data_IF_841618528781
#
_entry.id   IF_841618528781
#
_cell.length_a   1.000
_cell.length_b   1.000
_cell.length_c   1.000
_cell.angle_alpha   90.00
_cell.angle_beta   90.00
_cell.angle_gamma   90.00
#
_symmetry.space_group_name_H-M   'P 1'
#
loop_
_entity.id
_entity.type
_entity.pdbx_description
1 polymer ?
#
# COMPACT_ATOMS: atom_id res chain seq x y z
N UNK A 1 8.66 9.16 7.97
CA UNK A 1 8.06 8.83 6.72
C UNK A 1 6.48 8.37 6.92
N UNK A 2 5.44 8.58 5.98
CA UNK A 2 4.48 9.18 6.55
C UNK A 2 3.12 8.61 5.59
N UNK A 3 1.69 8.18 5.85
CA UNK A 3 0.90 8.26 5.37
C UNK A 3 -0.01 9.58 4.35
N UNK A 4 0.53 8.83 3.27
CA UNK A 4 -0.47 10.17 2.49
C UNK A 4 -1.98 9.30 1.82
N UNK A 5 -3.11 10.62 1.41
CA UNK A 5 -4.11 10.25 1.39
C UNK A 5 -4.23 11.61 0.56
N UNK A 6 -4.35 10.64 -1.36
CA UNK A 6 -4.31 12.02 -2.49
C UNK A 6 -5.98 11.74 -2.61
N UNK A 7 -7.04 13.26 -3.42
CA UNK A 7 -8.09 12.66 -3.71
C UNK A 7 -8.11 13.81 -5.33
N UNK A 8 -8.54 13.03 -5.80
CA UNK A 8 -9.11 13.94 -7.48
C UNK A 8 -10.07 12.97 -7.89
N UNK A 9 -11.07 13.52 -8.79
CA UNK A 9 -12.12 13.39 -9.65
C UNK A 9 -12.94 12.25 -9.30
N UNK A 10 -13.25 12.22 -7.86
CA UNK A 10 -14.02 11.44 -7.30
C UNK A 10 -13.38 10.19 -6.41
N UNK A 11 -12.32 10.58 -6.61
CA UNK A 11 -11.05 8.82 -6.17
C UNK A 11 -10.16 9.17 -4.64
N UNK A 12 -10.10 8.65 -4.28
CA UNK A 12 -8.85 8.55 -3.10
C UNK A 12 -7.81 7.30 -3.64
N UNK A 13 -6.57 8.05 -3.79
CA UNK A 13 -5.47 7.46 -3.44
C UNK A 13 -4.65 6.97 -2.00
N UNK A 14 -4.65 6.33 -1.19
CA UNK A 14 -3.83 5.90 0.16
C UNK A 14 -2.73 5.25 0.39
N UNK A 15 -1.92 5.83 0.45
CA UNK A 15 -0.23 5.27 0.20
C UNK A 15 -0.06 5.20 1.49
N UNK A 16 0.85 4.04 2.13
CA UNK A 16 1.52 3.93 3.29
C UNK A 16 3.12 3.87 2.97
N UNK A 17 3.59 4.70 3.40
CA UNK A 17 5.07 5.20 3.31
C UNK A 17 5.98 5.15 4.83
N UNK A 18 5.67 4.76 5.41
CA UNK A 18 6.05 4.39 6.51
C UNK A 18 7.39 3.65 6.83
N UNK A 19 7.41 2.25 5.72
CA UNK A 19 8.35 1.59 5.87
C UNK A 19 9.04 1.52 4.81
N UNK A 20 10.15 0.80 5.06
CA UNK A 20 12.05 1.06 4.16
C UNK A 20 11.85 0.60 2.47
N UNK A 21 10.78 0.27 1.97
CA UNK A 21 10.52 0.04 1.06
C UNK A 21 10.00 1.06 -0.08
N UNK A 22 9.41 0.63 -1.07
CA UNK A 22 8.62 1.87 -1.85
C UNK A 22 7.21 1.70 -1.69
N UNK A 23 6.53 2.89 -1.42
CA UNK A 23 4.80 3.52 -0.76
C UNK A 23 4.33 2.09 -0.66
N UNK A 24 2.96 1.67 -0.26
CA UNK A 24 2.38 0.46 -0.52
C UNK A 24 0.94 1.17 -0.67
N UNK A 25 -0.04 0.58 -2.02
CA UNK A 25 -1.25 1.09 -1.50
C UNK A 25 -2.18 0.61 -0.69
N UNK A 26 -2.46 1.08 0.13
CA UNK A 26 -4.08 0.67 1.15
C UNK A 26 -5.13 0.92 0.30
N UNK A 27 -5.37 2.00 -0.15
CA UNK A 27 -6.69 2.14 -0.92
C UNK A 27 -6.31 2.91 -2.20
N UNK A 28 -7.53 2.46 -3.40
CA UNK A 28 -7.53 3.13 -4.70
C UNK A 28 -8.52 3.12 -4.78
N UNK A 29 -9.99 3.76 -5.26
CA UNK A 29 -11.33 3.80 -5.36
C UNK A 29 -11.99 4.84 -5.09
N UNK A 30 -12.92 4.67 -4.97
CA UNK A 30 -14.18 5.87 -4.49
C UNK A 30 -13.59 6.62 -3.45
N UNK A 31 -13.86 8.31 -3.37
CA UNK A 31 -13.63 9.10 -2.94
C UNK A 31 -13.81 8.91 -0.79
N UNK A 32 -13.16 9.01 -0.37
CA UNK A 32 -13.38 8.24 1.09
C UNK A 32 -13.44 9.92 1.88
N UNK A 33 -13.80 10.45 1.33
CA UNK A 33 -13.62 12.14 1.81
C UNK A 33 -12.69 12.88 2.70
N UNK A 34 -12.50 13.48 3.81
CA UNK A 34 -11.89 14.08 4.49
C UNK A 34 -11.45 13.17 5.63
N UNK A 35 -10.47 12.38 5.87
CA UNK A 35 -9.75 11.51 6.75
C UNK A 35 -8.54 12.42 7.46
N UNK A 36 -8.70 12.42 8.79
CA UNK A 36 -7.78 12.66 10.15
C UNK A 36 -6.81 11.84 10.10
N UNK A 37 -5.88 12.33 10.45
CA UNK A 37 -4.54 11.53 10.75
C UNK A 37 -4.51 10.16 11.57
N UNK A 38 -5.48 10.27 12.59
CA UNK A 38 -6.01 9.02 13.43
C UNK A 38 -7.01 8.19 12.38
N UNK A 39 -7.68 8.27 11.53
CA UNK A 39 -8.51 7.53 10.55
C UNK A 39 -7.45 6.56 9.88
N UNK A 40 -6.85 7.75 9.40
CA UNK A 40 -5.47 7.12 8.42
C UNK A 40 -4.60 5.89 9.21
N UNK A 41 -4.87 6.32 10.23
CA UNK A 41 -3.62 5.01 11.10
C UNK A 41 -4.52 4.10 11.42
N UNK A 42 -5.62 4.34 11.85
CA UNK A 42 -6.32 2.85 11.62
C UNK A 42 -6.55 2.71 10.76
N UNK A 43 -6.96 2.91 9.60
CA UNK A 43 -6.90 2.16 8.15
C UNK A 43 -5.73 1.24 7.62
N UNK A 44 -5.23 2.15 8.37
CA UNK A 44 -3.69 1.48 7.71
C UNK A 44 -3.30 -0.23 8.61
N UNK A 45 -3.63 0.04 9.92
CA UNK A 45 -3.77 -0.88 10.79
C UNK A 45 -4.76 -1.88 10.02
N UNK A 46 -6.11 -1.87 9.99
CA UNK A 46 -7.09 -2.81 9.74
C UNK A 46 -6.78 -3.44 8.21
N UNK A 47 -6.10 -2.35 7.46
CA UNK A 47 -6.24 -3.22 5.87
C UNK A 47 -4.53 -4.34 6.22
N UNK A 48 -3.96 -4.28 7.26
CA UNK A 48 -2.99 -5.50 7.55
C UNK A 48 -3.15 -6.44 6.52
N UNK A 49 -3.23 -7.41 5.51
CA UNK A 49 -3.54 -8.98 5.21
C UNK A 49 -2.70 -10.28 6.09
N UNK A 50 -3.98 -11.14 5.91
CA UNK A 50 -3.11 -12.16 6.67
C UNK A 50 -2.07 -13.01 6.09
N UNK A 51 -1.42 -13.48 6.71
CA UNK A 51 -0.04 -14.42 6.21
C UNK A 51 -0.97 -15.59 5.78
N UNK A 52 -1.59 -16.04 4.66
CA UNK A 52 -1.84 -17.94 4.29
C UNK A 52 -0.53 -18.53 4.57
N UNK A 53 -1.10 -19.85 4.48
CA UNK A 53 -0.34 -21.36 4.43
C UNK A 53 0.54 -20.97 3.20
N UNK A 54 1.94 -20.98 3.30
CA UNK A 54 2.55 -21.23 2.17
C UNK A 54 3.26 -19.82 1.72
N UNK A 55 2.96 -19.27 2.11
CA UNK A 55 3.75 -17.72 1.45
C UNK A 55 5.04 -16.88 2.63
N UNK A 56 5.05 -15.91 2.22
CA UNK A 56 6.26 -14.99 3.10
C UNK A 56 6.08 -14.79 3.98
N UNK A 57 6.63 -15.06 5.24
CA UNK A 57 6.67 -14.74 6.83
C UNK A 57 6.11 -13.26 7.11
N UNK A 58 5.78 -12.46 6.12
CA UNK A 58 5.58 -11.10 6.49
C UNK A 58 3.71 -10.93 5.19
N UNK A 59 2.87 -10.32 5.99
CA UNK A 59 1.84 -9.65 4.62
C UNK A 59 2.60 -8.83 3.69
N UNK A 60 2.08 -9.92 2.76
CA UNK A 60 2.01 -9.17 0.98
C UNK A 60 1.47 -7.97 1.10
N UNK A 61 1.90 -7.02 0.33
CA UNK A 61 1.71 -5.24 -0.03
C UNK A 61 1.40 -4.95 -1.05
N UNK A 62 1.00 -4.95 -1.70
CA UNK A 62 0.92 -4.09 -2.85
C UNK A 62 1.70 -2.48 -3.06
N UNK A 63 2.65 -2.69 -3.29
CA UNK A 63 3.87 -1.23 -3.49
C UNK A 63 3.40 -0.60 -4.60
N UNK A 64 3.41 0.49 -4.48
CA UNK A 64 3.59 1.41 -6.15
C UNK A 64 4.83 0.71 -7.16
N UNK A 65 5.95 0.30 -6.41
CA UNK A 65 6.63 -0.05 -7.22
C UNK A 65 7.03 -1.87 -7.17
N UNK A 66 6.02 -2.87 -7.23
CA UNK A 66 6.30 -4.06 -7.19
C UNK A 66 7.69 -4.83 -7.66
N UNK A 67 8.51 -5.63 -6.87
CA UNK A 67 9.75 -6.16 -7.18
C UNK A 67 9.96 -7.63 -6.46
N UNK A 68 10.74 -8.53 -7.28
CA UNK A 68 10.49 -9.74 -6.71
C UNK A 68 11.13 -9.71 -5.47
N UNK A 69 11.80 -8.72 -4.66
CA UNK A 69 12.72 -8.76 -3.28
C UNK A 69 11.32 -8.27 -2.96
N UNK A 70 9.69 -8.36 -2.93
CA UNK A 70 8.34 -7.95 -2.20
C UNK A 70 7.97 -9.09 -2.64
N UNK A 71 8.57 -9.99 -2.99
CA UNK A 71 7.59 -11.38 -3.23
C UNK A 71 6.79 -11.16 -4.37
N UNK A 72 6.72 -10.16 -5.24
CA UNK A 72 6.39 -9.67 -6.78
C UNK A 72 6.46 -11.05 -7.23
N UNK A 73 5.68 -11.91 -8.30
CA UNK A 73 5.54 -12.76 -9.02
C UNK A 73 5.54 -12.35 -10.75
N UNK A 74 4.90 -11.15 -10.68
CA UNK A 74 4.33 -10.28 -12.05
C UNK A 74 5.82 -9.75 -12.44
N UNK A 75 5.21 -9.06 -13.55
CA UNK A 75 6.19 -7.86 -14.16
C UNK A 75 6.53 -6.71 -13.22
N UNK A 76 8.03 -6.60 -13.15
CA UNK A 76 8.45 -5.72 -12.04
C UNK A 76 7.93 -4.02 -12.26
N UNK A 77 7.56 -3.33 -11.63
CA UNK A 77 7.06 -1.96 -11.48
C UNK A 77 8.32 -0.81 -11.91
N UNK A 78 9.54 -1.39 -11.94
CA UNK A 78 11.05 -1.04 -12.33
C UNK A 78 11.73 -1.89 -12.67
N UNK A 79 12.12 -1.86 -14.23
CA UNK A 79 13.58 -2.12 -14.35
C UNK A 79 14.66 -1.81 -14.84
N UNK A 80 15.81 -2.29 -14.47
CA UNK A 80 17.06 -1.40 -14.48
C UNK A 80 17.68 -1.73 -16.23
N UNK A 81 18.34 -1.48 -17.11
CA UNK A 81 19.39 -1.53 -18.28
C UNK A 81 20.79 -1.74 -17.63
#
# INVERSE_FOLDING_TARGET
MSLRHLRAAGSSLVLDARGPGAPTVLHWGADLGDLAEQDLDALAHVLVPAVPPSSLDVPLRFSLLPSARDGWTGRPGLSGA
#
